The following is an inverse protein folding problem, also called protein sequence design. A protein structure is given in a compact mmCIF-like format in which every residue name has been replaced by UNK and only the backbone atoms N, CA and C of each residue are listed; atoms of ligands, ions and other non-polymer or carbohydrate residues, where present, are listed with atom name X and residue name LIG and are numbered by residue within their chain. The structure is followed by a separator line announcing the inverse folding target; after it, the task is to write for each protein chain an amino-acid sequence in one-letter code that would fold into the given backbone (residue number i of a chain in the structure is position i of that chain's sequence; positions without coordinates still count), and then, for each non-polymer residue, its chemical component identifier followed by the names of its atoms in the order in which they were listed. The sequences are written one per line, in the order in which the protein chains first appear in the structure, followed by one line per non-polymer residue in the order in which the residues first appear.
data_IF_423021123535
#
_entry.id   IF_423021123535
#
_cell.length_a   1.000
_cell.length_b   1.000
_cell.length_c   1.000
_cell.angle_alpha   90.00
_cell.angle_beta   90.00
_cell.angle_gamma   90.00
#
_symmetry.space_group_name_H-M   'P 1'
#
loop_
_entity.id
_entity.type
_entity.pdbx_description
1 polymer ?
#
# COMPACT_ATOMS: atom_id res chain seq x y z
N UNK A 1 -5.01 -13.39 20.77
CA UNK A 1 -5.80 -13.76 19.64
C UNK A 1 -5.18 -12.36 18.65
N UNK A 2 -4.03 -13.13 17.58
CA UNK A 2 -3.30 -12.89 16.80
C UNK A 2 -3.93 -13.19 15.62
N UNK A 3 -4.94 -11.76 14.87
CA UNK A 3 -5.46 -12.18 13.87
C UNK A 3 -4.33 -12.05 12.54
N UNK A 4 -4.03 -13.90 12.44
CA UNK A 4 -3.38 -14.00 11.55
C UNK A 4 -3.57 -12.79 9.78
N UNK A 5 -3.61 -12.18 9.82
CA UNK A 5 -3.39 -11.05 8.57
C UNK A 5 -2.96 -11.72 7.33
N UNK A 6 -3.62 -12.08 6.36
CA UNK A 6 -3.37 -12.84 5.29
C UNK A 6 -2.92 -12.27 4.50
N UNK A 7 -1.64 -12.04 3.75
CA UNK A 7 -1.34 -10.79 2.76
C UNK A 7 -0.84 -12.43 0.96
N UNK A 8 -1.07 -11.33 0.69
CA UNK A 8 -1.09 -11.90 -0.67
C UNK A 8 0.30 -12.19 -1.24
N UNK A 9 0.60 -13.32 -2.10
CA UNK A 9 1.79 -12.51 -2.55
C UNK A 9 2.35 -11.70 -3.15
N UNK A 10 1.59 -10.76 -3.69
CA UNK A 10 1.64 -9.36 -4.00
C UNK A 10 2.15 -8.58 -2.86
N UNK A 11 1.74 -8.81 -1.59
CA UNK A 11 1.62 -8.15 -0.42
C UNK A 11 0.63 -7.41 -0.60
N UNK A 12 -0.98 -7.41 -1.17
CA UNK A 12 -1.38 -6.69 -1.19
C UNK A 12 -2.60 -7.63 0.14
N UNK A 13 -3.59 -7.14 1.10
CA UNK A 13 -4.76 -7.62 1.65
C UNK A 13 -5.94 -7.21 1.11
N UNK A 14 -7.27 -8.30 1.86
CA UNK A 14 -8.52 -8.12 1.41
C UNK A 14 -9.25 -7.05 1.92
N UNK A 15 -10.23 -5.95 1.77
CA UNK A 15 -11.13 -5.25 2.44
C UNK A 15 -12.15 -6.34 3.30
N UNK A 16 -12.63 -5.14 3.81
CA UNK A 16 -13.98 -5.66 4.11
C UNK A 16 -15.54 -5.84 3.30
N UNK A 17 -15.29 -4.91 2.28
CA UNK A 17 -15.66 -4.62 1.12
C UNK A 17 -15.11 -5.83 -0.12
N UNK A 18 -14.86 -6.43 -0.19
CA UNK A 18 -13.92 -7.54 -0.87
C UNK A 18 -13.45 -7.14 -1.77
N UNK A 19 -12.76 -5.65 -1.83
CA UNK A 19 -11.74 -5.49 -2.92
C UNK A 19 -10.41 -5.08 -2.34
N UNK A 20 -9.48 -5.48 -3.42
CA UNK A 20 -7.92 -5.30 -2.54
C UNK A 20 -8.05 -4.30 -1.90
N UNK A 21 -6.64 -3.85 -0.83
CA UNK A 21 -6.07 -2.80 -0.42
C UNK A 21 -4.98 -3.21 -0.64
N UNK A 22 -4.54 -2.10 -1.04
CA UNK A 22 -2.57 -2.06 -1.79
C UNK A 22 -2.36 -0.92 -0.79
N UNK A 23 -0.82 -1.38 -0.67
CA UNK A 23 -0.15 -0.46 0.58
C UNK A 23 -0.02 0.31 -0.16
N UNK A 24 -0.03 1.85 1.02
CA UNK A 24 -0.36 3.33 0.15
C UNK A 24 1.17 4.38 1.20
N UNK A 25 1.60 3.80 2.41
CA UNK A 25 2.80 4.42 2.89
C UNK A 25 2.92 3.64 4.14
N UNK A 26 4.16 3.92 4.35
CA UNK A 26 4.90 3.49 5.89
C UNK A 26 5.35 4.33 7.16
N UNK A 27 4.44 3.53 8.52
CA UNK A 27 4.44 4.76 9.58
C UNK A 27 5.29 4.07 10.43
N UNK A 28 6.76 4.12 10.51
CA UNK A 28 7.71 3.46 11.46
C UNK A 28 7.32 2.11 11.15
N UNK A 29 6.74 0.88 12.38
CA UNK A 29 6.50 -0.16 11.82
C UNK A 29 5.43 -0.66 11.42
N UNK A 30 4.18 0.18 11.24
CA UNK A 30 3.36 0.02 10.38
C UNK A 30 2.68 0.43 9.08
N UNK A 31 2.35 -1.06 8.26
CA UNK A 31 2.04 -0.31 6.57
C UNK A 31 0.67 0.64 7.01
N UNK A 32 0.18 1.81 5.99
CA UNK A 32 -0.86 2.01 6.12
C UNK A 32 -1.36 1.06 4.72
N UNK A 33 -2.85 0.46 4.39
CA UNK A 33 -3.40 0.11 3.02
C UNK A 33 -4.72 1.04 2.82
N UNK A 34 -4.91 1.06 2.06
CA UNK A 34 -6.03 1.60 1.34
C UNK A 34 -7.05 0.43 -0.06
N UNK A 35 -8.16 0.73 -0.22
CA UNK A 35 -8.78 0.20 -1.08
C UNK A 35 -9.64 1.46 -1.95
N UNK A 36 -10.26 1.08 -3.24
CA UNK A 36 -10.34 1.87 -4.07
C UNK A 36 -11.68 2.64 -3.59
N UNK A 37 -12.08 2.37 -2.46
CA UNK A 37 -13.20 3.12 -1.53
C UNK A 37 -12.76 3.44 -1.00
N UNK A 38 -11.72 3.90 -0.46
CA UNK A 38 -10.91 4.65 0.73
C UNK A 38 -11.00 3.95 1.95
N UNK A 39 -11.79 2.53 2.40
CA UNK A 39 -11.19 2.62 3.32
C UNK A 39 -9.81 2.09 4.05
N UNK A 40 -9.25 2.56 4.92
CA UNK A 40 -8.03 2.86 5.35
C UNK A 40 -7.78 1.12 6.56
N UNK A 41 -6.69 0.61 6.46
CA UNK A 41 -6.57 0.01 7.78
C UNK A 41 -4.98 0.28 8.02
N UNK A 42 -4.32 -0.11 9.29
CA UNK A 42 -3.20 0.27 9.34
C UNK A 42 -2.73 -1.04 10.07
N UNK A 43 -1.18 -1.83 9.50
CA UNK A 43 -0.83 -3.34 10.10
C UNK A 43 0.29 -3.40 10.27
N UNK A 44 1.12 -3.87 11.29
CA UNK A 44 2.07 -4.15 11.47
C UNK A 44 2.97 -4.36 10.37
N UNK A 45 4.17 -4.33 9.79
CA UNK A 45 5.13 -4.61 8.67
C UNK A 45 5.26 -5.87 9.23
N UNK A 46 5.13 -7.20 7.99
CA UNK A 46 5.15 -8.69 7.74
C UNK A 46 6.56 -8.69 8.30
N UNK A 47 6.82 -9.68 8.95
CA UNK A 47 8.19 -10.21 9.07
C UNK A 47 8.92 -10.94 8.36
N UNK A 48 8.39 -11.46 6.96
CA UNK A 48 8.71 -11.35 5.75
C UNK A 48 9.85 -10.43 5.23
N UNK A 49 10.62 -10.74 4.65
CA UNK A 49 11.62 -9.98 3.94
C UNK A 49 10.99 -9.81 2.76
N UNK A 50 10.70 -11.07 2.20
CA UNK A 50 10.13 -10.68 0.39
C UNK A 50 9.23 -9.47 0.71
N UNK A 51 7.95 -10.19 1.45
CA UNK A 51 6.55 -9.19 1.83
C UNK A 51 6.92 -7.42 2.00
N UNK A 52 8.02 -7.10 2.57
CA UNK A 52 8.69 -5.67 2.92
C UNK A 52 9.14 -5.34 1.85
N UNK A 53 9.79 -6.34 0.78
CA UNK A 53 10.33 -5.62 -0.21
C UNK A 53 9.22 -4.73 -1.36
N UNK A 54 8.28 -5.98 -1.31
CA UNK A 54 6.84 -5.88 -2.33
C UNK A 54 6.28 -4.64 -1.52
N UNK A 55 6.21 -4.59 -0.71
CA UNK A 55 5.40 -2.91 0.20
C UNK A 55 6.27 -1.85 -0.10
N UNK A 56 6.92 -2.01 0.04
CA UNK A 56 7.93 -0.80 -0.26
C UNK A 56 7.91 -0.18 -2.09
N UNK A 57 7.83 -1.25 -3.04
CA UNK A 57 7.91 -1.03 -3.83
C UNK A 57 6.80 -0.86 -4.77
N UNK A 58 5.64 -1.05 -3.75
CA UNK A 58 4.44 -0.68 -4.46
C UNK A 58 4.28 0.65 -3.76
N UNK A 59 4.30 1.62 -2.43
CA UNK A 59 4.71 2.78 -2.25
C UNK A 59 5.93 3.52 -3.28
N UNK A 60 6.58 3.07 -3.54
CA UNK A 60 7.93 3.94 -4.30
C UNK A 60 7.19 4.00 -5.46
N UNK A 61 6.35 3.06 -6.63
CA UNK A 61 5.60 3.17 -7.55
C UNK A 61 4.38 4.19 -7.44
N UNK A 62 3.52 4.18 -6.15
CA UNK A 62 2.92 4.99 -6.30
C UNK A 62 2.76 6.56 -5.96
N UNK A 63 4.12 6.79 -5.31
CA UNK A 63 5.15 8.01 -5.41
C UNK A 63 5.50 8.25 -6.92
N UNK A 64 6.09 7.50 -7.67
CA UNK A 64 6.41 7.95 -8.97
C UNK A 64 5.21 8.22 -9.60
N UNK A 65 4.35 7.81 -9.65
CA UNK A 65 2.98 8.09 -10.31
C UNK A 65 2.05 9.27 -9.79
N UNK A 66 2.18 9.82 -8.99
CA UNK A 66 1.92 10.83 -8.31
C UNK A 66 2.84 12.38 -8.85
N UNK A 67 4.20 12.06 -8.85
CA UNK A 67 5.14 13.02 -9.45
C UNK A 67 4.92 13.29 -10.63
N UNK A 68 4.94 12.11 -11.61
CA UNK A 68 4.56 12.18 -13.05
C UNK A 68 3.32 12.90 -13.08
N UNK A 69 2.21 12.83 -12.40
CA UNK A 69 0.98 13.27 -12.76
C UNK A 69 1.28 14.34 -12.86
N UNK A 70 1.56 15.29 -11.48
CA UNK A 70 1.80 16.68 -10.93
C UNK A 70 3.39 17.10 -12.14
N UNK A 71 4.05 16.61 -12.72
CA UNK A 71 5.05 16.85 -13.60
C UNK A 71 4.06 17.47 -14.89
N UNK A 72 3.45 16.46 -15.12
CA UNK A 72 2.26 16.90 -16.45
C UNK A 72 1.55 17.70 -16.30
N UNK A 73 0.86 18.32 -15.01
CA UNK A 73 0.15 19.64 -14.71
C UNK A 73 1.08 20.62 -14.67
N UNK A 74 2.33 20.73 -14.56
CA UNK A 74 3.04 21.83 -14.38
C UNK A 74 3.65 22.17 -16.16
N UNK A 75 3.30 21.56 -16.90
CA UNK A 75 3.66 21.41 -18.17
C UNK A 75 3.12 21.95 -19.23
N UNK A 76 1.13 21.97 -18.68
CA UNK A 76 -0.27 21.78 -19.43
C UNK A 76 -0.07 23.89 -19.06
N UNK A 77 0.05 24.64 -18.13
CA UNK A 77 0.18 25.37 -17.97
C UNK A 77 1.22 26.52 -18.71
#
# INVERSE_FOLDING_TARGET
MSLTMEFHSDATIECACGLPMFPVSRAGADVRYECANRHVRVIPAPADPALRRAIANWIDKRSQQIEEQHRRWERDE
#
